data_IF_230280928419
#
_entry.id   IF_230280928419
#
_cell.length_a   1.000
_cell.length_b   1.000
_cell.length_c   1.000
_cell.angle_alpha   90.00
_cell.angle_beta   90.00
_cell.angle_gamma   90.00
#
_symmetry.space_group_name_H-M   'P 1'
#
loop_
_entity.id
_entity.type
_entity.pdbx_description
1 polymer ?
#
# COMPACT_ATOMS: atom_id res chain seq x y z
N UNK A 1 13.46 1.49 0.77
CA UNK A 1 11.91 1.59 0.50
C UNK A 1 11.19 3.09 0.82
N UNK A 2 10.43 3.75 0.16
CA UNK A 2 9.59 4.65 0.69
C UNK A 2 7.75 4.93 0.48
N UNK A 3 7.16 5.43 1.41
CA UNK A 3 5.65 5.76 1.42
C UNK A 3 5.65 6.50 -0.14
N UNK A 4 5.37 6.69 -1.23
CA UNK A 4 4.47 7.50 -2.24
C UNK A 4 3.36 8.37 -2.53
N UNK A 5 2.99 8.93 -3.07
CA UNK A 5 1.92 9.73 -3.00
C UNK A 5 0.65 9.19 -2.48
N UNK A 6 -0.32 9.71 -1.41
CA UNK A 6 -1.03 9.09 -0.87
C UNK A 6 -2.37 10.06 -1.39
N UNK A 7 -3.48 9.15 -1.07
CA UNK A 7 -4.74 9.06 -1.27
C UNK A 7 -5.32 8.86 -0.61
N UNK A 8 -6.84 10.15 0.20
CA UNK A 8 -7.83 9.89 1.05
C UNK A 8 -9.20 9.44 0.37
N UNK A 9 -9.11 8.08 1.26
CA UNK A 9 -10.64 7.31 0.17
C UNK A 9 -11.70 7.09 1.53
N UNK A 10 -12.79 7.23 1.95
CA UNK A 10 -13.89 7.30 2.62
C UNK A 10 -14.53 6.12 2.63
N UNK A 11 -14.58 5.03 3.38
CA UNK A 11 -15.89 3.89 3.47
C UNK A 11 -16.92 4.63 2.29
N UNK A 12 -17.17 3.08 2.53
CA UNK A 12 -18.97 3.39 1.65
C UNK A 12 -19.93 2.96 2.98
N UNK A 13 -20.84 3.20 2.51
CA UNK A 13 -22.07 2.71 3.53
C UNK A 13 -22.22 1.73 4.10
N UNK A 14 -21.41 1.14 3.86
CA UNK A 14 -21.38 -0.07 5.04
C UNK A 14 -20.07 -0.20 5.69
N UNK A 15 -19.47 1.05 5.95
CA UNK A 15 -17.96 0.90 6.49
C UNK A 15 -17.12 0.03 5.74
N UNK A 16 -16.84 -0.03 4.41
CA UNK A 16 -15.98 -0.57 4.15
C UNK A 16 -15.16 0.04 3.03
N UNK A 17 -13.82 -0.01 3.26
CA UNK A 17 -12.84 0.87 2.07
C UNK A 17 -12.84 -0.14 0.96
N UNK A 18 -12.67 0.28 -0.73
CA UNK A 18 -12.75 -0.30 -1.36
C UNK A 18 -11.04 -0.65 -1.23
N UNK A 19 -11.38 -1.83 -2.65
CA UNK A 19 -9.65 -2.38 -2.79
C UNK A 19 -8.93 -1.24 -3.62
N UNK A 20 -7.67 -1.25 -2.83
CA UNK A 20 -6.66 -0.06 -3.25
C UNK A 20 -5.41 -0.53 -3.71
N UNK A 21 -5.67 -1.45 -4.29
CA UNK A 21 -4.02 -2.14 -5.02
C UNK A 21 -2.57 -2.31 -4.61
N UNK A 22 -3.30 -2.72 -2.91
CA UNK A 22 -1.98 -3.05 -1.99
C UNK A 22 -1.45 -1.99 -1.26
N UNK A 23 -2.13 -0.78 -1.35
CA UNK A 23 -1.46 0.19 -1.01
C UNK A 23 -1.74 0.22 0.49
N UNK A 24 -1.09 1.00 1.48
CA UNK A 24 -0.86 0.89 3.02
C UNK A 24 -1.80 1.78 3.63
N UNK A 25 -2.36 1.19 4.57
CA UNK A 25 -3.13 2.34 5.30
C UNK A 25 -2.31 2.76 6.21
N UNK A 26 -1.92 4.16 5.97
CA UNK A 26 -0.77 5.06 6.76
C UNK A 26 -1.88 6.13 7.72
N UNK A 27 -3.28 6.26 7.63
CA UNK A 27 -3.92 7.54 8.61
C UNK A 27 -5.01 6.76 8.71
N UNK A 28 -6.17 7.12 9.79
CA UNK A 28 -7.56 6.91 9.54
C UNK A 28 -8.12 8.34 10.72
N UNK A 29 -9.50 8.63 9.97
CA UNK A 29 -10.09 10.10 10.80
C UNK A 29 -11.49 9.19 11.10
N UNK A 30 -11.90 9.27 11.90
CA UNK A 30 -13.76 9.15 12.30
C UNK A 30 -13.82 10.70 11.43
N UNK A 31 -15.00 10.74 10.43
CA UNK A 31 -15.81 11.92 10.26
C UNK A 31 -17.02 11.88 11.51
N UNK A 32 -17.59 10.53 11.98
CA UNK A 32 -18.41 10.81 12.82
C UNK A 32 -18.12 10.16 13.83
N UNK A 33 -17.94 10.51 15.44
CA UNK A 33 -17.78 10.33 16.50
C UNK A 33 -18.62 8.74 17.05
N UNK A 34 -19.54 9.10 16.53
CA UNK A 34 -20.77 8.25 16.87
C UNK A 34 -21.45 7.33 15.78
N UNK A 35 -20.77 7.15 14.29
CA UNK A 35 -20.96 6.53 13.40
C UNK A 35 -19.75 5.85 12.75
N UNK A 36 -19.18 4.55 13.29
CA UNK A 36 -18.05 3.52 12.71
C UNK A 36 -18.00 3.55 11.58
N UNK A 37 -19.27 3.30 10.69
CA UNK A 37 -19.22 3.18 9.23
C UNK A 37 -18.44 4.66 8.38
N UNK A 38 -18.60 5.91 9.14
CA UNK A 38 -18.09 7.05 8.46
C UNK A 38 -16.31 7.25 8.77
N UNK A 39 -15.61 6.50 8.00
CA UNK A 39 -14.34 6.64 8.16
C UNK A 39 -13.71 7.11 7.00
N UNK A 40 -12.58 7.88 7.09
CA UNK A 40 -11.40 8.39 6.03
C UNK A 40 -9.96 7.63 6.48
N UNK A 41 -9.57 7.05 5.13
CA UNK A 41 -8.43 6.75 5.35
C UNK A 41 -7.23 6.93 4.53
N UNK A 42 -5.99 7.37 4.94
CA UNK A 42 -4.89 7.71 3.99
C UNK A 42 -4.28 6.46 3.31
N UNK A 43 -3.64 6.37 2.51
CA UNK A 43 -3.51 5.30 1.63
C UNK A 43 -2.07 5.49 0.45
N UNK A 44 -1.24 4.75 0.85
CA UNK A 44 0.03 4.71 0.22
C UNK A 44 0.68 3.65 -0.33
N UNK A 45 0.94 3.46 -1.80
CA UNK A 45 1.80 2.52 -1.79
C UNK A 45 3.38 2.89 -1.12
N UNK A 46 3.60 1.38 -0.94
CA UNK A 46 5.34 0.75 -0.37
C UNK A 46 6.09 0.97 -1.67
N UNK A 47 6.88 1.75 -1.83
CA UNK A 47 7.93 1.98 -3.36
C UNK A 47 9.24 1.56 -2.98
N UNK A 48 10.19 1.45 -4.45
CA UNK A 48 11.08 0.69 -3.85
C UNK A 48 11.98 1.43 -5.12
N UNK A 49 13.38 1.73 -4.97
CA UNK A 49 14.23 2.27 -5.87
C UNK A 49 15.96 1.13 -6.05
N UNK A 50 16.16 0.76 -7.13
CA UNK A 50 17.12 -0.02 -7.55
C UNK A 50 18.16 0.77 -7.83
N UNK A 51 19.08 0.73 -7.16
CA UNK A 51 20.46 1.84 -7.87
C UNK A 51 19.81 3.35 -8.02
N UNK A 52 20.34 3.89 -9.05
CA UNK A 52 19.49 5.51 -9.64
C UNK A 52 18.40 5.16 -10.50
N UNK A 53 17.90 4.37 -10.36
CA UNK A 53 16.90 4.38 -11.29
C UNK A 53 15.51 5.08 -10.77
N UNK A 54 14.03 4.59 -11.47
CA UNK A 54 12.77 5.78 -10.53
C UNK A 54 12.16 4.20 -9.37
N UNK A 55 11.68 5.12 -8.86
CA UNK A 55 10.74 4.99 -7.73
C UNK A 55 9.36 3.88 -8.11
N UNK A 56 9.40 2.54 -8.15
CA UNK A 56 8.37 1.54 -8.29
C UNK A 56 7.26 1.11 -7.35
N UNK A 57 6.26 1.04 -7.09
CA UNK A 57 5.30 0.28 -6.19
C UNK A 57 5.78 -0.98 -6.64
N UNK A 58 5.80 -1.25 -4.95
CA UNK A 58 6.30 -2.89 -4.59
C UNK A 58 5.28 -3.53 -5.25
N UNK A 59 4.15 -3.65 -5.48
CA UNK A 59 3.01 -4.44 -5.73
C UNK A 59 3.21 -4.91 -7.20
N UNK A 60 4.37 -4.13 -8.40
CA UNK A 60 3.84 -4.42 -9.49
C UNK A 60 5.49 -4.85 -10.01
N UNK A 61 6.04 -5.44 -8.73
CA UNK A 61 7.25 -6.10 -8.58
C UNK A 61 6.99 -7.90 -8.76
N UNK A 62 8.06 -8.09 -9.82
CA UNK A 62 7.77 -9.87 -10.03
C UNK A 62 8.17 -10.00 -8.43
N UNK A 63 7.96 -11.51 -7.81
CA UNK A 63 8.33 -12.13 -6.97
C UNK A 63 10.09 -12.60 -7.55
N UNK A 64 11.46 -12.91 -7.17
CA UNK A 64 12.16 -13.16 -7.81
C UNK A 64 12.21 -14.45 -6.32
N UNK A 65 12.27 -15.38 -7.43
CA UNK A 65 12.43 -16.69 -6.24
C UNK A 65 13.66 -16.65 -5.77
N UNK A 66 13.52 -17.38 -4.52
CA UNK A 66 14.53 -17.91 -3.70
C UNK A 66 15.46 -18.98 -4.48
N UNK A 67 16.48 -17.89 -4.82
CA UNK A 67 17.74 -18.56 -5.80
C UNK A 67 18.61 -19.51 -4.91
N UNK A 68 18.08 -20.38 -3.95
CA UNK A 68 18.92 -21.09 -3.18
C UNK A 68 20.40 -22.10 -4.56
N UNK A 69 19.82 -21.61 -5.62
CA UNK A 69 21.32 -22.39 -7.02
C UNK A 69 22.35 -22.14 -6.07
N UNK A 70 22.14 -23.38 -5.14
CA UNK A 70 23.76 -23.69 -4.67
C UNK A 70 24.66 -24.36 -5.57
N UNK A 71 24.71 -23.90 -7.10
CA UNK A 71 25.99 -24.90 -7.92
C UNK A 71 27.09 -23.94 -7.90
N UNK A 72 27.57 -24.57 -6.95
CA UNK A 72 29.32 -24.58 -6.51
C UNK A 72 29.93 -25.58 -6.78
N UNK A 73 31.18 -25.96 -7.76
CA UNK A 73 31.75 -27.31 -7.71
C UNK A 73 32.90 -27.05 -6.69
#
# INVERSE_FOLDING_TARGET
FRLGPGNIIETNSNGWFPDTDGALITGLTFLDPKDATRVQGFFQHLQVRFGDGPWQDVKGLDEVGSDTGRTGE
#
